data_IF_026811134097
#
_entry.id   IF_026811134097
#
_cell.length_a   1.000
_cell.length_b   1.000
_cell.length_c   1.000
_cell.angle_alpha   90.00
_cell.angle_beta   90.00
_cell.angle_gamma   90.00
#
_symmetry.space_group_name_H-M   'P 1'
#
loop_
_entity.id
_entity.type
_entity.pdbx_description
1 polymer ?
#
# COMPACT_ATOMS: atom_id res chain seq x y z
N UNK A 1 -11.02 -21.19 -36.20
CA UNK A 1 -10.66 -20.19 -36.21
C UNK A 1 -10.70 -19.29 -35.18
N UNK A 2 -12.48 -19.02 -35.05
CA UNK A 2 -12.80 -17.93 -33.81
C UNK A 2 -12.24 -18.48 -32.59
N UNK A 3 -12.15 -19.93 -32.23
CA UNK A 3 -11.72 -20.48 -31.03
C UNK A 3 -10.32 -20.33 -30.62
N UNK A 4 -9.55 -20.61 -31.85
CA UNK A 4 -8.02 -20.37 -31.42
C UNK A 4 -7.48 -19.02 -31.37
N UNK A 5 -8.45 -17.98 -31.97
CA UNK A 5 -8.43 -16.64 -31.49
C UNK A 5 -8.73 -15.69 -30.16
N UNK A 6 -9.89 -16.73 -29.65
CA UNK A 6 -10.05 -16.23 -28.30
C UNK A 6 -9.48 -17.59 -26.98
N UNK A 7 -8.97 -18.35 -27.77
CA UNK A 7 -7.51 -19.10 -26.55
C UNK A 7 -6.05 -18.50 -26.48
N UNK A 8 -6.18 -17.86 -27.61
CA UNK A 8 -4.97 -16.85 -28.33
C UNK A 8 -5.12 -15.62 -27.52
N UNK A 9 -5.85 -14.92 -27.38
CA UNK A 9 -6.24 -13.42 -26.86
C UNK A 9 -6.00 -13.90 -25.21
N UNK A 10 -7.02 -15.18 -24.43
CA UNK A 10 -6.96 -15.02 -22.96
C UNK A 10 -5.37 -16.05 -22.88
N UNK A 11 -4.62 -16.46 -23.13
CA UNK A 11 -3.41 -16.81 -22.90
C UNK A 11 -2.58 -15.58 -22.63
N UNK A 12 -2.61 -14.61 -24.02
CA UNK A 12 -1.75 -13.05 -23.68
C UNK A 12 -2.47 -12.43 -22.34
N UNK A 13 -3.53 -12.14 -22.29
CA UNK A 13 -4.49 -11.65 -21.06
C UNK A 13 -3.64 -12.26 -19.59
N UNK A 14 -3.44 -13.21 -19.69
CA UNK A 14 -2.97 -13.94 -18.33
C UNK A 14 -1.58 -13.96 -18.42
N UNK A 15 -0.76 -14.14 -19.37
CA UNK A 15 0.61 -13.96 -19.38
C UNK A 15 0.84 -12.23 -18.87
N UNK A 16 0.09 -11.16 -19.46
CA UNK A 16 0.20 -10.00 -18.71
C UNK A 16 0.08 -9.85 -17.78
N UNK A 17 -0.86 -10.26 -17.11
CA UNK A 17 -1.52 -10.60 -15.60
C UNK A 17 -0.40 -11.36 -14.43
N UNK A 18 0.13 -12.18 -14.96
CA UNK A 18 1.00 -12.86 -14.37
C UNK A 18 2.54 -11.88 -13.95
N UNK A 19 2.94 -11.45 -15.55
CA UNK A 19 3.71 -10.56 -15.48
C UNK A 19 3.90 -9.35 -14.28
N UNK A 20 2.71 -8.49 -14.62
CA UNK A 20 2.30 -7.47 -13.98
C UNK A 20 1.86 -7.82 -12.09
N UNK A 21 1.47 -8.91 -11.93
CA UNK A 21 1.18 -9.25 -10.46
C UNK A 21 3.10 -10.06 -9.78
N UNK A 22 3.50 -10.54 -10.63
CA UNK A 22 5.28 -10.83 -10.48
C UNK A 22 5.66 -9.32 -10.12
N UNK A 23 5.28 -8.47 -10.66
CA UNK A 23 6.33 -6.92 -10.54
C UNK A 23 5.96 -6.25 -9.00
N UNK A 24 4.40 -6.32 -9.32
CA UNK A 24 3.80 -5.95 -7.60
C UNK A 24 4.14 -7.30 -6.65
N UNK A 25 4.39 -8.23 -6.68
CA UNK A 25 4.93 -9.27 -5.50
C UNK A 25 6.17 -8.57 -5.23
N UNK A 26 7.01 -8.48 -6.33
CA UNK A 26 8.66 -7.67 -5.65
C UNK A 26 8.55 -6.37 -5.21
N UNK A 27 7.72 -5.51 -5.67
CA UNK A 27 7.45 -4.56 -4.89
C UNK A 27 7.23 -4.76 -3.48
N UNK A 28 5.90 -5.44 -2.99
CA UNK A 28 5.89 -5.94 -1.68
C UNK A 28 6.47 -6.38 -0.85
N UNK A 29 7.40 -7.02 -1.48
CA UNK A 29 8.87 -8.18 -1.10
C UNK A 29 10.04 -6.84 -0.44
N UNK A 30 10.15 -6.09 -1.38
CA UNK A 30 10.74 -5.02 -1.15
C UNK A 30 10.58 -3.66 0.02
N UNK A 31 9.38 -3.53 -0.11
CA UNK A 31 8.90 -2.39 1.09
C UNK A 31 9.11 -2.96 2.39
N UNK A 32 8.61 -4.84 2.38
CA UNK A 32 9.09 -5.17 3.76
C UNK A 32 10.08 -5.63 3.66
N UNK A 33 11.10 -5.42 3.40
CA UNK A 33 12.33 -6.07 3.49
C UNK A 33 13.48 -5.05 4.05
N UNK A 34 13.26 -3.62 4.01
CA UNK A 34 12.81 -2.66 5.31
C UNK A 34 13.23 -3.28 6.79
N UNK A 35 11.43 -3.62 6.63
CA UNK A 35 11.06 -3.78 8.00
C UNK A 35 11.62 -5.19 8.58
N UNK A 36 11.75 -6.26 8.25
CA UNK A 36 12.35 -7.48 8.48
C UNK A 36 13.78 -7.31 8.97
N UNK A 37 14.73 -7.03 8.44
CA UNK A 37 15.67 -6.35 8.24
C UNK A 37 16.18 -5.42 9.19
N UNK A 38 15.31 -4.49 9.81
CA UNK A 38 15.45 -3.12 10.63
C UNK A 38 15.91 -3.56 12.00
N UNK A 39 15.98 -4.95 12.43
CA UNK A 39 16.57 -5.03 14.31
C UNK A 39 18.01 -5.33 13.48
N UNK A 40 18.68 -5.74 12.35
CA UNK A 40 19.85 -6.50 12.77
C UNK A 40 20.79 -5.78 11.74
N UNK A 41 19.87 -4.42 10.92
CA UNK A 41 20.65 -3.34 10.16
C UNK A 41 20.82 -2.56 11.36
N UNK A 42 20.39 -2.38 12.22
CA UNK A 42 20.37 -1.15 13.53
C UNK A 42 21.56 -1.61 14.22
N UNK A 43 21.83 -2.80 14.43
CA UNK A 43 22.52 -3.32 15.36
C UNK A 43 24.05 -3.11 14.43
N UNK A 44 24.02 -3.63 13.13
CA UNK A 44 24.86 -3.55 12.42
C UNK A 44 25.37 -2.15 12.15
N UNK A 45 25.16 -0.79 12.31
CA UNK A 45 24.99 0.44 11.82
C UNK A 45 24.89 0.95 12.85
N UNK A 46 24.77 0.29 14.11
CA UNK A 46 24.79 1.15 15.37
C UNK A 46 23.13 2.23 15.05
N UNK A 47 22.16 2.12 14.81
CA UNK A 47 21.11 3.11 14.05
C UNK A 47 20.46 3.44 15.68
N UNK A 48 20.58 4.63 16.33
CA UNK A 48 19.34 5.08 17.22
C UNK A 48 18.20 4.74 16.74
N UNK A 49 17.11 4.57 17.39
CA UNK A 49 15.79 4.79 16.62
C UNK A 49 14.93 5.30 15.85
N UNK A 50 15.19 7.07 16.27
CA UNK A 50 14.92 7.77 15.32
C UNK A 50 16.16 7.56 13.63
N UNK A 51 16.89 7.32 13.38
CA UNK A 51 17.82 7.14 12.46
C UNK A 51 17.14 5.83 12.14
N UNK A 52 17.40 4.67 12.72
CA UNK A 52 16.16 3.64 11.92
C UNK A 52 14.62 3.58 11.39
N UNK A 53 13.84 4.95 12.32
CA UNK A 53 12.71 5.49 11.86
C UNK A 53 12.70 6.47 10.28
N UNK A 54 14.21 6.92 10.28
CA UNK A 54 14.23 7.66 8.52
C UNK A 54 14.45 6.69 7.60
N UNK A 55 15.23 5.73 8.14
CA UNK A 55 15.85 4.40 7.03
C UNK A 55 14.42 3.98 6.48
N UNK A 56 13.96 3.50 7.53
CA UNK A 56 11.83 3.28 7.34
C UNK A 56 11.74 3.48 6.40
N UNK A 57 11.53 5.07 6.56
CA UNK A 57 10.48 5.83 5.75
C UNK A 57 10.83 6.64 4.49
N UNK A 58 12.53 6.14 4.54
CA UNK A 58 12.73 6.79 3.24
C UNK A 58 12.41 6.20 1.79
N UNK A 59 12.09 5.16 1.63
CA UNK A 59 11.49 4.36 0.49
C UNK A 59 9.85 5.27 0.09
N UNK A 60 9.20 5.21 1.37
CA UNK A 60 8.49 6.02 1.20
C UNK A 60 7.95 7.09 0.92
N UNK A 61 8.81 7.97 0.79
CA UNK A 61 9.45 9.72 0.09
C UNK A 61 9.17 9.31 -1.37
N UNK A 62 10.68 8.43 -1.25
CA UNK A 62 10.79 8.47 -3.01
C UNK A 62 9.19 7.74 -3.71
N UNK A 63 8.47 6.73 -2.98
CA UNK A 63 7.33 6.47 -3.80
C UNK A 63 6.40 7.51 -3.80
N UNK A 64 6.17 8.10 -2.97
CA UNK A 64 5.21 9.96 -2.92
C UNK A 64 5.79 10.52 -3.95
N UNK A 65 6.79 10.68 -4.61
CA UNK A 65 7.48 11.76 -5.90
C UNK A 65 7.31 11.13 -6.75
N UNK A 66 7.85 9.75 -7.06
CA UNK A 66 8.14 9.23 -8.09
C UNK A 66 6.24 8.49 -8.61
N UNK A 67 5.05 8.41 -7.61
CA UNK A 67 3.97 7.89 -8.12
C UNK A 67 3.27 9.04 -8.73
N UNK A 68 3.73 10.44 -8.58
CA UNK A 68 3.20 11.69 -9.17
C UNK A 68 3.40 11.51 -10.25
N UNK A 69 4.76 11.43 -10.69
CA UNK A 69 5.73 11.83 -11.60
C UNK A 69 5.86 10.80 -12.64
N UNK A 70 5.91 9.47 -11.97
CA UNK A 70 5.34 8.58 -12.65
C UNK A 70 4.37 7.91 -13.75
N UNK A 71 3.04 8.74 -13.44
CA UNK A 71 1.58 8.80 -13.75
C UNK A 71 2.14 9.46 -14.91
N UNK A 72 2.90 10.82 -14.80
CA UNK A 72 2.65 11.75 -16.24
C UNK A 72 3.75 11.18 -16.76
N UNK A 73 5.00 10.52 -17.18
CA UNK A 73 5.74 9.72 -17.63
C UNK A 73 5.33 8.86 -18.07
N UNK A 74 4.40 7.66 -17.34
CA UNK A 74 3.76 7.10 -18.43
C UNK A 74 2.40 7.25 -19.33
N UNK A 75 2.00 7.77 -19.07
CA UNK A 75 1.12 8.51 -19.80
C UNK A 75 1.58 9.41 -21.29
N UNK A 76 2.94 10.12 -20.86
CA UNK A 76 3.90 10.40 -22.43
C UNK A 76 4.82 9.36 -22.91
N UNK A 77 5.23 8.84 -22.33
CA UNK A 77 6.07 7.73 -23.02
C UNK A 77 5.43 6.60 -23.16
N UNK A 78 4.61 6.11 -22.35
CA UNK A 78 3.70 5.13 -22.59
C UNK A 78 3.70 3.94 -21.27
N UNK A 79 3.38 3.02 -20.94
CA UNK A 79 3.46 2.38 -19.17
C UNK A 79 4.05 1.18 -19.39
N UNK A 80 5.11 0.49 -20.28
CA UNK A 80 5.63 -0.40 -20.73
C UNK A 80 6.93 -0.08 -20.35
N UNK A 81 7.51 1.02 -21.04
CA UNK A 81 8.59 1.80 -20.54
C UNK A 81 9.28 2.28 -19.17
N UNK A 82 8.11 2.64 -18.90
CA UNK A 82 7.98 3.30 -17.28
C UNK A 82 8.26 2.40 -16.33
N UNK A 83 7.15 1.16 -16.52
CA UNK A 83 7.56 -0.32 -15.60
C UNK A 83 8.94 -0.86 -15.61
N UNK A 84 9.25 -1.07 -16.64
CA UNK A 84 10.65 -1.35 -16.74
C UNK A 84 11.62 -0.96 -16.37
N UNK A 85 11.75 0.64 -16.68
CA UNK A 85 12.51 1.60 -16.11
C UNK A 85 12.61 1.24 -14.28
N UNK A 86 11.34 1.63 -14.17
CA UNK A 86 11.19 1.66 -12.46
C UNK A 86 11.61 0.20 -11.61
N UNK A 87 11.63 -0.99 -12.85
CA UNK A 87 11.49 -1.94 -11.95
C UNK A 87 13.61 -2.23 -12.02
N UNK A 88 13.83 -1.87 -12.88
CA UNK A 88 15.57 -1.87 -12.99
C UNK A 88 15.94 -0.80 -12.12
N UNK A 89 15.54 0.54 -11.60
CA UNK A 89 15.82 1.08 -11.21
C UNK A 89 15.60 0.56 -9.28
N UNK A 90 14.80 0.19 -8.86
CA UNK A 90 14.49 -0.53 -7.29
C UNK A 90 14.90 -1.52 -7.43
N UNK A 91 14.94 -2.58 -8.40
CA UNK A 91 16.28 -3.61 -7.80
C UNK A 91 18.01 -3.06 -7.93
N UNK A 92 18.42 -2.31 -8.53
CA UNK A 92 19.95 -2.11 -8.61
C UNK A 92 19.94 -1.07 -7.21
N UNK A 93 18.76 -0.22 -6.73
CA UNK A 93 19.04 0.03 -5.39
C UNK A 93 18.98 -0.66 -4.19
N UNK A 94 17.78 -1.65 -4.22
CA UNK A 94 17.92 -2.43 -3.18
C UNK A 94 19.32 -3.00 -3.27
N UNK A 95 19.90 -3.74 -4.25
CA UNK A 95 21.31 -4.27 -3.94
C UNK A 95 22.11 -3.13 -4.35
N UNK A 96 22.34 -1.98 -4.28
CA UNK A 96 23.17 -0.99 -3.61
C UNK A 96 22.94 -0.77 -2.08
N UNK A 97 22.37 -1.15 -1.42
CA UNK A 97 21.94 -1.36 -0.10
C UNK A 97 23.27 -2.38 0.37
N UNK A 98 23.34 -3.18 0.12
CA UNK A 98 24.66 -4.17 0.38
C UNK A 98 26.22 -3.60 0.80
N UNK A 99 26.01 -2.39 -0.69
CA UNK A 99 27.43 -1.32 -0.41
C UNK A 99 27.37 -0.23 0.46
N UNK A 100 26.23 0.04 1.49
CA UNK A 100 26.31 0.73 2.67
C UNK A 100 27.10 0.79 3.27
N UNK A 101 27.95 1.72 3.97
CA UNK A 101 28.74 1.77 5.10
C UNK A 101 28.25 3.03 6.18
N UNK A 102 27.07 3.36 5.94
CA UNK A 102 26.49 3.99 7.21
C UNK A 102 25.27 4.78 6.64
N UNK A 103 24.44 5.06 7.72
CA UNK A 103 22.81 5.51 7.54
C UNK A 103 22.81 6.29 6.42
N UNK A 104 23.47 7.27 5.77
CA UNK A 104 23.50 8.19 4.67
C UNK A 104 23.19 7.48 3.45
N UNK A 105 24.54 6.88 3.52
CA UNK A 105 24.03 5.01 2.17
C UNK A 105 23.32 4.28 2.57
N UNK A 106 22.30 4.16 3.07
CA UNK A 106 20.92 3.63 3.59
C UNK A 106 19.69 4.18 2.99
N UNK A 107 19.92 5.91 3.59
CA UNK A 107 19.08 6.02 3.25
C UNK A 107 18.81 6.40 1.78
N UNK A 108 19.75 6.77 1.15
CA UNK A 108 20.13 7.37 -0.34
C UNK A 108 19.67 6.13 -1.13
N UNK A 109 19.86 4.55 -0.70
CA UNK A 109 19.65 3.40 -1.47
C UNK A 109 17.98 3.31 -1.15
N UNK A 110 17.07 3.39 -0.09
CA UNK A 110 16.15 3.48 -0.25
C UNK A 110 15.00 4.89 -0.68
N UNK A 111 15.54 6.02 -0.90
CA UNK A 111 14.81 6.51 -1.59
C UNK A 111 14.99 6.13 -2.83
N UNK A 112 16.21 5.71 -3.67
CA UNK A 112 15.81 5.70 -5.04
C UNK A 112 15.08 4.09 -5.16
N UNK A 113 15.29 3.25 -4.53
CA UNK A 113 14.42 2.29 -4.58
C UNK A 113 12.95 2.84 -4.82
N UNK A 114 12.67 3.83 -3.61
CA UNK A 114 11.38 3.81 -3.72
C UNK A 114 10.54 4.95 -4.98
N UNK A 115 11.88 5.57 -5.57
CA UNK A 115 11.46 6.41 -6.56
C UNK A 115 11.68 4.91 -8.18
N UNK A 116 12.08 4.02 -7.87
CA UNK A 116 11.54 2.79 -8.79
C UNK A 116 10.45 2.22 -8.50
N UNK A 117 10.25 2.26 -7.04
CA UNK A 117 8.83 1.43 -6.91
C UNK A 117 7.52 2.70 -7.00
N UNK A 118 7.78 3.32 -6.93
CA UNK A 118 6.92 4.79 -7.16
C UNK A 118 6.36 4.92 -8.44
N UNK A 119 7.29 4.82 -9.10
CA UNK A 119 7.19 4.67 -10.69
C UNK A 119 6.34 4.07 -11.35
N UNK A 120 7.01 2.09 -10.96
CA UNK A 120 6.56 0.89 -11.25
C UNK A 120 5.22 0.90 -11.08
N UNK A 121 4.65 1.16 -9.81
CA UNK A 121 3.28 0.40 -9.68
C UNK A 121 2.03 1.25 -10.30
N UNK A 122 2.07 2.41 -10.12
CA UNK A 122 0.50 3.08 -10.70
C UNK A 122 0.82 2.86 -12.48
N UNK A 123 2.00 2.56 -13.07
CA UNK A 123 1.84 1.99 -14.36
C UNK A 123 1.51 0.69 -14.72
N UNK A 124 2.22 -0.32 -13.67
CA UNK A 124 1.75 -1.75 -13.51
C UNK A 124 0.32 -1.78 -13.74
N UNK A 125 -0.63 -1.09 -12.80
CA UNK A 125 -1.63 -1.10 -12.45
C UNK A 125 -2.24 -0.97 -13.76
N UNK A 126 -2.02 0.21 -14.18
CA UNK A 126 -3.14 1.03 -15.29
C UNK A 126 -2.61 -0.13 -16.45
N UNK A 127 -1.48 -0.43 -16.59
CA UNK A 127 -1.22 -1.72 -17.46
C UNK A 127 -1.76 -2.85 -17.83
N UNK A 128 -2.32 -3.62 -16.54
CA UNK A 128 -3.05 -5.02 -16.45
C UNK A 128 -4.52 -4.27 -16.22
N UNK A 129 -4.96 -3.47 -16.31
CA UNK A 129 -6.28 -3.17 -16.59
C UNK A 129 -6.35 -2.66 -18.07
N UNK A 130 -5.63 -2.00 -19.02
CA UNK A 130 -5.56 -1.87 -20.06
C UNK A 130 -5.89 -3.38 -20.84
N UNK A 131 -5.18 -3.88 -20.22
CA UNK A 131 -5.15 -5.05 -20.90
C UNK A 131 -6.18 -6.55 -20.55
N UNK A 132 -7.17 -5.94 -19.54
CA UNK A 132 -7.84 -7.28 -19.66
C UNK A 132 -9.30 -6.74 -19.94
N UNK A 133 -10.20 -7.90 -20.14
CA UNK A 133 -11.55 -7.45 -20.48
C UNK A 133 -12.43 -6.87 -19.77
N UNK A 134 -13.29 -5.87 -20.02
CA UNK A 134 -13.93 -4.68 -19.66
C UNK A 134 -14.83 -5.37 -17.88
N UNK A 135 -15.55 -6.62 -18.35
CA UNK A 135 -15.80 -7.25 -17.13
C UNK A 135 -15.04 -7.98 -16.16
N UNK A 136 -13.64 -8.02 -16.12
CA UNK A 136 -12.54 -8.61 -15.72
C UNK A 136 -11.75 -7.43 -14.85
N UNK A 137 -11.52 -6.10 -15.35
CA UNK A 137 -10.66 -5.26 -15.26
C UNK A 137 -10.76 -5.18 -13.43
N UNK A 138 -11.66 -5.14 -12.73
CA UNK A 138 -11.68 -4.94 -11.36
C UNK A 138 -11.09 -5.88 -10.46
N UNK A 139 -11.65 -7.15 -10.88
CA UNK A 139 -10.66 -8.12 -10.48
C UNK A 139 -9.58 -7.96 -10.71
N UNK A 140 -9.10 -7.97 -11.76
CA UNK A 140 -7.69 -8.14 -12.08
C UNK A 140 -6.58 -7.10 -11.79
N UNK A 141 -7.07 -5.90 -11.49
CA UNK A 141 -6.53 -4.72 -9.99
C UNK A 141 -6.45 -5.71 -8.71
N UNK A 142 -7.72 -6.21 -8.54
CA UNK A 142 -8.35 -6.50 -7.07
C UNK A 142 -6.67 -8.01 -6.94
N UNK A 143 -6.89 -8.85 -8.13
CA UNK A 143 -5.81 -9.93 -7.62
C UNK A 143 -4.33 -9.30 -7.95
N UNK A 144 -4.16 -8.15 -8.81
CA UNK A 144 -2.27 -7.18 -8.53
C UNK A 144 -2.40 -6.83 -7.17
N UNK A 145 -3.43 -6.36 -6.12
CA UNK A 145 -3.11 -5.86 -5.15
C UNK A 145 -2.86 -6.93 -4.11
N UNK A 146 -3.32 -7.96 -4.50
CA UNK A 146 -3.10 -9.23 -3.50
C UNK A 146 -1.85 -9.77 -3.21
N UNK A 147 -1.00 -9.32 -4.36
CA UNK A 147 0.28 -10.05 -4.85
C UNK A 147 1.24 -9.22 -3.44
N UNK A 148 0.98 -7.66 -3.23
CA UNK A 148 1.65 -6.96 -2.26
C UNK A 148 1.82 -7.32 -1.16
N UNK A 149 1.17 -8.06 -0.06
CA UNK A 149 1.46 -8.77 1.14
C UNK A 149 1.88 -10.10 1.07
N UNK A 150 1.84 -10.58 -0.01
CA UNK A 150 2.62 -12.00 -0.46
C UNK A 150 4.07 -11.70 -0.72
N UNK A 151 4.30 -10.69 -1.71
CA UNK A 151 5.79 -10.19 -1.27
C UNK A 151 6.48 -10.23 0.07
N UNK A 152 5.90 -9.36 1.37
CA UNK A 152 6.27 -9.44 1.79
C UNK A 152 6.14 -10.59 3.05
N UNK A 153 5.42 -11.51 2.98
CA UNK A 153 5.54 -12.97 3.17
C UNK A 153 6.95 -13.25 3.49
N UNK A 154 7.25 -13.36 1.69
CA UNK A 154 8.33 -13.94 1.08
C UNK A 154 9.28 -13.40 1.63
N UNK A 155 9.51 -11.85 2.07
CA UNK A 155 10.72 -11.10 2.41
C UNK A 155 11.04 -11.66 4.05
N UNK A 156 10.05 -12.33 4.34
CA UNK A 156 9.98 -12.65 6.07
C UNK A 156 10.78 -14.20 5.92
N UNK A 157 9.82 -15.08 4.59
CA UNK A 157 10.49 -16.29 4.86
C UNK A 157 11.81 -16.28 4.39
N UNK A 158 12.52 -15.42 3.23
CA UNK A 158 13.92 -15.37 3.04
C UNK A 158 14.83 -15.12 4.34
N UNK A 159 14.22 -13.98 5.11
CA UNK A 159 14.52 -13.41 5.87
C UNK A 159 14.91 -14.74 6.73
N UNK A 160 13.88 -15.29 7.07
CA UNK A 160 13.93 -16.76 7.94
C UNK A 160 15.06 -18.11 7.72
N UNK A 161 14.85 -18.10 6.07
CA UNK A 161 15.50 -19.13 5.79
C UNK A 161 17.05 -19.26 6.05
N UNK A 162 17.58 -18.17 6.15
CA UNK A 162 18.78 -17.47 6.85
C UNK A 162 19.83 -18.23 5.30
N UNK A 163 19.11 -17.90 4.46
CA UNK A 163 19.98 -17.92 2.86
C UNK A 163 21.09 -17.14 3.02
N UNK A 164 22.23 -17.50 2.35
CA UNK A 164 23.71 -16.95 2.74
C UNK A 164 23.79 -16.01 3.86
N UNK A 165 23.93 -16.68 4.93
CA UNK A 165 23.76 -16.75 6.30
C UNK A 165 22.55 -16.11 7.22
N UNK A 166 23.08 -15.60 8.51
CA UNK A 166 21.91 -15.36 9.63
C UNK A 166 22.06 -13.63 9.73
N UNK A 167 22.24 -13.18 8.73
CA UNK A 167 22.62 -11.53 8.22
C UNK A 167 21.00 -11.05 8.03
N UNK A 168 21.52 -9.43 7.54
CA UNK A 168 20.29 -8.68 6.92
C UNK A 168 20.62 -8.81 5.45
N UNK A 169 21.53 -8.91 4.78
CA UNK A 169 22.04 -9.10 3.16
C UNK A 169 21.24 -9.84 2.86
N UNK A 170 20.33 -11.28 3.03
CA UNK A 170 20.19 -11.56 2.07
C UNK A 170 18.85 -11.44 1.05
N UNK A 171 17.98 -11.11 2.06
CA UNK A 171 16.52 -9.78 2.29
C UNK A 171 16.84 -8.89 0.97
N UNK A 172 18.05 -8.15 0.41
CA UNK A 172 18.49 -7.16 -0.32
C UNK A 172 18.94 -7.49 -1.51
N UNK A 173 19.71 -8.82 -1.47
CA UNK A 173 20.23 -9.68 -2.34
C UNK A 173 19.03 -10.30 -3.21
N UNK A 174 17.79 -11.02 -2.37
CA UNK A 174 17.01 -11.66 -3.56
C UNK A 174 15.86 -10.48 -3.84
N UNK A 175 15.69 -9.34 -3.05
CA UNK A 175 14.99 -8.36 -3.33
C UNK A 175 15.42 -7.32 -4.73
N UNK A 176 16.78 -7.64 -4.67
CA UNK A 176 17.17 -6.44 -5.78
C UNK A 176 17.86 -7.53 -7.19
N UNK A 177 18.06 -8.92 -6.72
CA UNK A 177 18.40 -10.06 -7.95
C UNK A 177 16.83 -10.00 -8.83
N UNK A 178 16.28 -10.30 -8.29
CA UNK A 178 14.83 -11.21 -9.32
C UNK A 178 14.53 -10.26 -9.76
N UNK A 179 14.14 -8.45 -9.05
CA UNK A 179 13.41 -7.78 -10.42
C UNK A 179 14.64 -7.67 -11.51
N UNK A 180 15.86 -7.54 -11.21
CA UNK A 180 16.62 -7.62 -12.56
C UNK A 180 16.37 -8.74 -13.41
N UNK A 181 16.20 -9.96 -12.79
CA UNK A 181 15.94 -11.32 -13.90
C UNK A 181 14.44 -10.70 -14.35
N UNK A 182 13.64 -10.50 -13.64
CA UNK A 182 12.28 -10.19 -14.19
C UNK A 182 12.53 -9.11 -15.24
N UNK A 183 13.60 -7.95 -15.37
CA UNK A 183 13.15 -6.96 -16.03
C UNK A 183 13.31 -7.25 -17.80
N UNK A 184 13.78 -8.58 -18.41
CA UNK A 184 14.40 -8.42 -19.89
C UNK A 184 12.60 -9.15 -20.24
N UNK A 185 12.44 -9.96 -19.19
CA UNK A 185 10.67 -10.49 -19.23
C UNK A 185 9.48 -9.72 -19.65
N UNK A 186 9.77 -8.36 -19.27
CA UNK A 186 8.83 -7.32 -19.50
C UNK A 186 8.81 -6.79 -20.63
N UNK A 187 10.32 -7.04 -21.48
CA UNK A 187 10.06 -6.69 -23.02
C UNK A 187 9.40 -7.43 -23.67
N UNK A 188 8.49 -8.86 -23.30
CA UNK A 188 7.72 -9.74 -23.52
C UNK A 188 6.59 -8.94 -23.67
N UNK A 189 6.31 -7.92 -23.20
CA UNK A 189 4.58 -6.87 -22.96
C UNK A 189 4.77 -6.39 -23.90
N UNK A 190 3.14 -6.68 -24.64
CA UNK A 190 2.53 -5.83 -25.55
C UNK A 190 3.30 -4.18 -25.52
N UNK A 191 3.26 -3.27 -26.93
CA UNK A 191 3.67 -2.42 -26.48
C UNK A 191 2.74 -1.22 -26.01
N UNK A 192 2.17 -0.61 -25.01
CA UNK A 192 1.91 0.38 -24.73
C UNK A 192 1.27 1.32 -25.63
N UNK A 193 0.29 1.84 -26.54
CA UNK A 193 0.10 3.07 -26.71
C UNK A 193 0.47 4.43 -25.94
N UNK A 194 0.82 5.38 -26.04
CA UNK A 194 0.67 6.76 -25.46
C UNK A 194 -0.66 6.80 -25.59
N UNK A 195 -1.18 7.27 -24.60
CA UNK A 195 -2.85 7.93 -24.26
C UNK A 195 -2.54 9.35 -24.91
N UNK A 196 -3.13 9.54 -26.09
CA UNK A 196 -3.21 10.75 -27.10
C UNK A 196 -4.06 11.76 -26.17
N UNK A 197 -2.82 12.64 -25.18
CA UNK A 197 -4.01 14.03 -24.44
C UNK A 197 -4.33 14.70 -25.03
N UNK A 198 -5.92 14.11 -25.42
CA UNK A 198 -6.48 15.47 -25.94
C UNK A 198 -6.62 16.85 -24.63
N UNK A 199 -6.19 17.44 -25.47
CA UNK A 199 -6.37 19.32 -25.00
C UNK A 199 -7.39 19.82 -24.31
N UNK A 200 -8.64 19.13 -24.48
CA UNK A 200 -9.64 19.12 -24.25
C UNK A 200 -9.54 18.50 -22.44
N UNK A 201 -9.35 17.64 -22.33
CA UNK A 201 -8.97 16.83 -21.08
C UNK A 201 -8.07 17.41 -19.90
N UNK A 202 -7.04 18.93 -20.15
CA UNK A 202 -6.60 19.59 -19.29
C UNK A 202 -7.42 20.18 -18.52
N UNK A 203 -6.99 20.43 -17.29
CA UNK A 203 -7.81 20.51 -16.31
C UNK A 203 -7.72 22.40 -16.27
N UNK A 204 -8.88 22.96 -16.82
CA UNK A 204 -9.23 24.40 -16.54
C UNK A 204 -8.54 24.95 -15.35
N UNK A 205 -7.46 25.46 -15.18
CA UNK A 205 -6.59 26.29 -14.24
C UNK A 205 -6.74 25.08 -12.82
N UNK A 206 -5.79 25.02 -12.05
CA UNK A 206 -5.11 24.41 -10.70
C UNK A 206 -6.03 24.92 -9.88
N UNK A 207 -6.76 25.87 -9.79
CA UNK A 207 -7.02 26.54 -8.51
C UNK A 207 -8.47 26.12 -8.79
N UNK A 208 -9.25 25.47 -9.98
CA UNK A 208 -10.56 25.43 -9.87
C UNK A 208 -10.70 24.20 -9.89
N UNK A 209 -9.64 23.28 -9.41
CA UNK A 209 -9.93 21.86 -9.09
C UNK A 209 -9.74 22.08 -7.36
N UNK A 210 -8.73 22.68 -6.95
CA UNK A 210 -8.70 23.39 -5.40
C UNK A 210 -9.76 23.30 -4.70
N UNK A 211 -10.22 24.24 -5.70
CA UNK A 211 -11.65 25.38 -5.16
C UNK A 211 -13.52 23.89 -5.26
N UNK A 212 -12.43 23.28 -6.37
CA UNK A 212 -13.86 22.15 -6.52
C UNK A 212 -13.63 20.81 -5.38
N UNK A 213 -12.36 20.64 -4.82
CA UNK A 213 -12.73 19.41 -3.96
C UNK A 213 -12.47 20.50 -1.98
N UNK A 214 -12.34 21.57 -2.24
CA UNK A 214 -12.17 22.38 -1.13
C UNK A 214 -13.77 22.99 -0.85
N UNK A 215 -14.52 23.30 -1.75
CA UNK A 215 -15.71 24.20 -2.04
C UNK A 215 -16.61 23.52 -1.43
N UNK A 216 -17.50 24.62 -0.64
CA UNK A 216 -18.69 24.41 0.51
C UNK A 216 -19.71 22.83 -0.04
N UNK A 217 -19.55 22.17 -0.99
CA UNK A 217 -20.11 21.22 -1.18
C UNK A 217 -19.22 19.77 -0.85
N UNK A 218 -18.24 19.94 -0.95
CA UNK A 218 -16.90 18.84 -0.81
C UNK A 218 -16.21 18.90 0.22
N UNK A 219 -15.94 19.92 1.06
CA UNK A 219 -15.03 20.15 2.23
C UNK A 219 -15.17 19.17 2.68
N UNK A 220 -16.03 18.92 3.90
CA UNK A 220 -15.96 18.22 4.78
C UNK A 220 -15.66 16.52 4.51
N UNK A 221 -16.47 15.96 3.18
CA UNK A 221 -15.94 14.97 2.74
C UNK A 221 -14.45 14.79 2.10
N UNK A 222 -14.02 15.47 1.45
CA UNK A 222 -12.45 15.38 1.23
C UNK A 222 -11.43 15.72 2.95
N UNK A 223 -12.01 16.48 3.41
CA UNK A 223 -10.89 16.13 4.86
C UNK A 223 -10.86 14.82 5.44
N UNK A 224 -12.55 14.17 5.55
CA UNK A 224 -12.76 13.35 6.24
C UNK A 224 -12.01 12.01 5.67
N UNK A 225 -12.39 12.12 4.33
CA UNK A 225 -11.42 11.14 3.50
C UNK A 225 -9.73 11.11 3.54
N UNK A 226 -9.50 12.47 3.52
CA UNK A 226 -7.32 12.37 3.58
C UNK A 226 -7.36 11.90 4.87
N UNK A 227 -7.61 12.75 5.53
CA UNK A 227 -7.33 11.81 7.02
C UNK A 227 -7.59 10.30 7.49
N UNK A 228 -8.59 10.06 7.28
CA UNK A 228 -8.73 8.73 7.08
C UNK A 228 -7.49 7.89 6.41
N UNK A 229 -7.50 8.32 5.60
CA UNK A 229 -6.37 7.83 4.51
C UNK A 229 -5.28 7.65 5.21
N UNK A 230 -4.37 9.09 5.79
CA UNK A 230 -3.40 8.80 5.98
C UNK A 230 -3.33 8.19 7.73
N UNK A 231 -4.35 8.48 8.10
CA UNK A 231 -4.01 7.87 9.74
C UNK A 231 -4.09 6.03 9.18
N UNK A 232 -5.24 5.85 8.56
CA UNK A 232 -4.74 3.99 7.76
C UNK A 232 -3.59 3.61 7.55
N UNK A 233 -3.23 4.84 6.69
CA UNK A 233 -1.90 4.15 5.77
C UNK A 233 -0.40 4.18 7.03
N UNK A 234 -0.66 5.75 8.39
CA UNK A 234 0.15 5.38 9.22
C UNK A 234 0.39 4.56 10.17
N UNK A 235 -0.58 3.88 10.39
CA UNK A 235 -0.77 2.65 11.07
C UNK A 235 -0.04 1.53 10.75
N UNK A 236 -0.95 1.25 9.12
CA UNK A 236 -0.03 0.15 8.44
C UNK A 236 1.16 0.63 8.28
N UNK A 237 1.83 1.05 7.88
CA UNK A 237 3.46 1.33 7.38
C UNK A 237 4.10 1.25 8.84
N UNK A 238 3.88 1.67 9.90
CA UNK A 238 4.43 2.01 11.14
C UNK A 238 4.28 0.65 11.21
N UNK A 239 3.38 -0.28 11.60
CA UNK A 239 3.35 -1.94 11.66
C UNK A 239 4.31 -3.09 10.93
N UNK A 240 4.00 -2.39 9.61
CA UNK A 240 4.80 -3.14 8.57
C UNK A 240 6.37 -2.92 8.64
N UNK A 241 6.90 -1.92 8.94
CA UNK A 241 8.29 -1.37 9.21
C UNK A 241 8.66 -1.87 10.86
N UNK A 242 7.98 -1.49 11.57
CA UNK A 242 8.44 -1.56 13.24
C UNK A 242 8.01 -2.88 13.38
N UNK A 243 6.93 -3.66 13.48
CA UNK A 243 6.57 -4.56 14.54
C UNK A 243 7.58 -5.71 14.39
N UNK A 244 8.59 -6.38 13.71
CA UNK A 244 9.49 -7.34 14.74
C UNK A 244 10.39 -6.61 15.28
N UNK A 245 11.12 -5.07 15.09
CA UNK A 245 11.72 -4.62 16.11
C UNK A 245 10.80 -4.44 17.40
N UNK A 246 9.73 -4.16 17.61
CA UNK A 246 8.70 -3.94 18.65
C UNK A 246 8.51 -4.80 18.97
N UNK A 247 8.38 -6.43 18.59
CA UNK A 247 8.04 -7.10 19.49
C UNK A 247 9.24 -7.87 19.81
N UNK A 248 10.60 -8.13 19.47
CA UNK A 248 11.82 -8.04 19.85
C UNK A 248 11.95 -7.16 20.93
N UNK A 249 11.80 -6.17 21.38
CA UNK A 249 11.36 -5.35 22.54
C UNK A 249 10.65 -5.52 23.33
N UNK A 250 9.88 -6.33 22.97
CA UNK A 250 8.59 -6.84 23.94
C UNK A 250 8.82 -8.50 24.77
N UNK A 251 10.37 -8.57 24.10
CA UNK A 251 10.67 -10.25 24.65
C UNK A 251 10.70 -11.34 23.66
N UNK A 252 9.90 -11.15 22.29
CA UNK A 252 9.93 -12.12 21.54
C UNK A 252 11.15 -12.68 20.86
N UNK A 253 11.88 -13.63 20.48
CA UNK A 253 13.03 -14.00 20.22
C UNK A 253 12.77 -13.40 18.24
N UNK A 254 13.69 -13.09 18.14
CA UNK A 254 13.87 -12.53 16.66
C UNK A 254 13.30 -13.45 15.18
N UNK A 255 13.15 -14.97 15.22
CA UNK A 255 12.64 -15.68 14.71
C UNK A 255 11.27 -15.87 14.79
N UNK A 256 10.70 -15.62 16.70
CA UNK A 256 9.48 -15.23 16.54
C UNK A 256 8.39 -14.00 15.98
N UNK A 257 9.38 -12.93 16.17
CA UNK A 257 8.88 -11.71 15.95
C UNK A 257 8.63 -11.62 14.33
N UNK A 258 9.70 -12.42 13.48
CA UNK A 258 9.12 -13.09 11.76
C UNK A 258 8.02 -13.31 11.62
N UNK A 259 7.82 -14.69 12.08
CA UNK A 259 6.54 -15.32 12.06
C UNK A 259 5.69 -14.35 11.96
N UNK A 260 5.45 -14.00 13.46
CA UNK A 260 4.62 -12.57 13.68
C UNK A 260 4.08 -11.66 12.66
N UNK A 261 5.47 -11.28 11.74
CA UNK A 261 4.99 -10.54 10.74
C UNK A 261 4.23 -11.06 9.16
N UNK A 262 5.24 -12.08 9.37
CA UNK A 262 4.59 -13.25 8.00
C UNK A 262 2.96 -13.52 8.25
N UNK A 263 2.65 -13.90 9.15
CA UNK A 263 0.96 -14.01 9.71
C UNK A 263 -0.02 -12.67 9.71
N UNK A 264 0.70 -11.62 10.45
CA UNK A 264 0.34 -10.11 9.53
C UNK A 264 0.12 -9.90 8.40
N UNK A 265 0.95 -10.32 7.68
CA UNK A 265 0.66 -9.73 5.88
C UNK A 265 -0.19 -10.88 5.27
N UNK A 266 -0.14 -12.22 6.17
CA UNK A 266 -0.67 -13.42 5.40
C UNK A 266 -2.51 -13.01 5.29
N UNK A 267 -2.37 -12.21 7.72
CA UNK A 267 -3.86 -11.80 7.27
C UNK A 267 -4.72 -10.38 6.66
N UNK A 268 -3.45 -9.83 6.00
CA UNK A 268 -3.30 -8.84 4.83
C UNK A 268 -4.18 -8.91 3.88
N UNK A 269 -3.14 -10.29 3.27
CA UNK A 269 -4.05 -10.91 2.17
C UNK A 269 -5.20 -11.40 1.90
N UNK A 270 -5.76 -11.81 3.35
CA UNK A 270 -6.92 -12.90 3.49
C UNK A 270 -7.98 -11.31 3.57
N UNK A 271 -7.63 -9.87 4.44
CA UNK A 271 -8.33 -8.85 4.68
C UNK A 271 -8.61 -8.28 3.06
N UNK A 272 -8.00 -7.95 2.20
CA UNK A 272 -7.44 -7.59 1.02
C UNK A 272 -8.36 -8.35 -0.10
N UNK A 273 -8.30 -9.70 0.13
CA UNK A 273 -9.16 -10.84 -0.69
C UNK A 273 -10.76 -10.57 -0.61
N UNK A 274 -10.90 -10.57 0.82
CA UNK A 274 -12.08 -10.54 1.66
C UNK A 274 -13.26 -9.15 1.68
N UNK A 275 -12.77 -7.84 2.08
CA UNK A 275 -13.02 -6.62 1.80
C UNK A 275 -13.81 -6.21 0.57
N UNK A 276 -13.15 -6.78 -0.94
CA UNK A 276 -13.53 -6.04 -1.81
C UNK A 276 -15.42 -7.11 -1.60
N UNK A 277 -15.39 -8.38 -1.51
CA UNK A 277 -16.74 -9.15 -1.48
C UNK A 277 -17.53 -8.69 -0.15
N UNK A 278 -16.74 -8.52 0.80
CA UNK A 278 -18.04 -7.53 1.65
C UNK A 278 -18.36 -6.19 1.45
N UNK A 279 -17.91 -5.51 0.67
CA UNK A 279 -18.60 -4.01 -0.09
C UNK A 279 -19.36 -4.57 -1.09
N UNK A 280 -19.09 -5.54 -1.85
CA UNK A 280 -20.36 -5.87 -3.07
C UNK A 280 -21.83 -6.10 -1.78
N UNK A 281 -21.52 -6.73 -0.84
CA UNK A 281 -22.95 -7.27 -0.33
C UNK A 281 -23.51 -5.97 0.81
N UNK A 282 -24.40 -5.88 0.61
CA UNK A 282 -25.24 -4.61 1.71
C UNK A 282 -24.93 -4.50 3.02
N UNK A 283 -23.45 -5.31 3.88
CA UNK A 283 -22.91 -5.01 4.74
C UNK A 283 -22.27 -3.64 4.65
N UNK A 284 -22.21 -3.31 3.87
CA UNK A 284 -21.21 -1.81 3.34
C UNK A 284 -20.88 -0.63 4.24
N UNK A 285 -21.81 -0.25 4.97
CA UNK A 285 -22.31 0.51 6.17
C UNK A 285 -21.82 0.32 7.54
N UNK A 286 -21.61 -0.94 7.78
CA UNK A 286 -21.27 -1.67 9.29
C UNK A 286 -19.77 -2.30 9.12
N UNK A 287 -19.24 -2.57 7.89
CA UNK A 287 -17.97 -2.88 7.86
C UNK A 287 -16.73 -2.23 8.32
N UNK A 288 -16.64 -1.03 7.62
CA UNK A 288 -15.69 -0.17 8.00
C UNK A 288 -15.60 0.22 9.52
N UNK A 289 -17.31 0.23 10.72
CA UNK A 289 -16.67 0.88 11.41
C UNK A 289 -16.31 -1.04 12.55
N UNK A 290 -16.92 -2.38 11.98
CA UNK A 290 -16.44 -3.20 13.06
C UNK A 290 -14.93 -3.21 12.70
N UNK A 291 -14.28 -3.20 11.30
CA UNK A 291 -12.98 -3.15 11.03
C UNK A 291 -11.98 -2.82 11.79
N UNK A 292 -12.28 -1.33 12.46
CA UNK A 292 -11.19 -0.63 12.67
C UNK A 292 -11.44 -0.52 14.23
N UNK A 293 -12.92 -0.86 15.30
CA UNK A 293 -12.70 -1.34 16.44
C UNK A 293 -12.01 -2.30 16.83
N UNK A 294 -12.12 -3.37 15.53
CA UNK A 294 -11.33 -4.77 15.88
C UNK A 294 -10.04 -4.40 16.31
N UNK A 295 -9.55 -3.73 14.72
CA UNK A 295 -8.04 -3.59 14.97
C UNK A 295 -7.56 -2.64 16.42
N UNK A 296 -8.55 -1.50 16.84
CA UNK A 296 -8.09 -0.95 17.75
C UNK A 296 -8.00 -1.63 19.00
N UNK A 297 -9.12 -2.46 19.01
CA UNK A 297 -8.81 -3.96 19.97
C UNK A 297 -7.42 -4.84 20.23
N UNK A 298 -7.01 -5.09 18.74
CA UNK A 298 -5.85 -5.78 18.64
C UNK A 298 -4.99 -5.07 18.88
N UNK A 299 -4.71 -3.98 18.51
CA UNK A 299 -3.44 -3.17 19.33
C UNK A 299 -4.06 -2.98 20.29
N UNK A 300 -4.73 -2.46 21.10
CA UNK A 300 -4.33 -2.85 22.97
C UNK A 300 -4.25 -4.00 23.85
N UNK A 301 -4.65 -5.04 22.56
CA UNK A 301 -4.48 -6.31 23.61
C UNK A 301 -2.54 -6.49 23.11
N UNK A 302 -2.20 -5.97 22.12
CA UNK A 302 -1.23 -6.03 21.74
C UNK A 302 0.08 -4.90 23.07
N UNK A 303 -0.69 -4.14 23.22
CA UNK A 303 -0.02 -2.66 23.90
C UNK A 303 -0.04 -3.06 25.27
N UNK A 304 -1.10 -3.32 25.85
CA UNK A 304 -1.49 -3.51 27.42
C UNK A 304 -1.50 -5.03 27.89
N UNK A 305 -1.20 -6.05 27.03
CA UNK A 305 -1.09 -7.35 27.68
C UNK A 305 0.63 -7.87 27.17
N UNK A 306 1.24 -8.90 27.86
CA UNK A 306 2.45 -9.46 27.23
C UNK A 306 2.30 -10.63 26.89
N UNK A 307 1.90 -11.19 25.53
CA UNK A 307 1.17 -12.03 24.69
C UNK A 307 2.68 -13.18 24.35
N UNK A 308 2.07 -14.17 24.60
CA UNK A 308 2.98 -15.38 24.40
C UNK A 308 3.23 -15.78 22.61
N UNK A 309 3.65 -16.24 21.89
CA UNK A 309 4.34 -16.20 20.81
C UNK A 309 2.92 -16.96 19.94
N UNK A 310 1.92 -17.77 20.25
CA UNK A 310 0.85 -18.51 19.77
C UNK A 310 -0.21 -17.56 19.50
N UNK A 311 -0.84 -16.40 20.86
CA UNK A 311 -1.24 -15.09 21.10
C UNK A 311 -1.15 -14.37 20.31
N UNK A 312 0.19 -14.17 20.04
CA UNK A 312 0.85 -12.80 18.96
C UNK A 312 0.63 -13.27 17.58
N UNK A 313 0.93 -14.59 16.98
CA UNK A 313 0.49 -14.84 15.80
C UNK A 313 -1.28 -14.93 15.44
N UNK A 314 -1.58 -14.92 16.52
CA UNK A 314 -3.36 -14.62 15.88
C UNK A 314 -3.87 -13.27 16.40
N UNK A 315 -3.18 -12.35 17.08
CA UNK A 315 -3.74 -11.14 17.01
C UNK A 315 -3.73 -10.61 15.83
N UNK A 316 -1.95 -10.87 15.53
CA UNK A 316 -1.60 -9.96 14.28
C UNK A 316 -2.41 -10.80 12.81
N UNK A 317 -2.57 -11.74 12.82
CA UNK A 317 -3.27 -12.09 11.66
C UNK A 317 -4.58 -11.39 11.35
N UNK A 318 -5.22 -11.16 12.70
CA UNK A 318 -6.40 -10.33 13.14
C UNK A 318 -6.03 -8.69 12.36
N UNK A 319 -5.02 -8.35 13.18
CA UNK A 319 -4.42 -6.30 12.83
C UNK A 319 -4.14 -6.94 11.48
N UNK A 320 -3.77 -7.55 10.75
CA UNK A 320 -3.33 -7.35 9.06
C UNK A 320 -4.59 -7.38 8.25
N UNK A 321 -5.69 -8.75 8.45
CA UNK A 321 -7.05 -8.74 8.09
C UNK A 321 -7.83 -7.24 8.22
N UNK A 322 -8.07 -6.99 9.35
CA UNK A 322 -8.83 -5.88 9.49
C UNK A 322 -8.24 -4.55 9.13
N UNK A 323 -6.84 -4.00 8.85
CA UNK A 323 -6.60 -3.01 8.09
C UNK A 323 -6.53 -3.01 7.29
N UNK A 324 -6.46 -4.34 6.59
CA UNK A 324 -6.46 -4.32 4.97
C UNK A 324 -8.04 -4.20 4.54
N UNK A 325 -9.08 -4.59 5.15
CA UNK A 325 -10.59 -4.16 5.19
C UNK A 325 -10.52 -3.13 5.17
N UNK A 326 -10.04 -2.08 6.18
CA UNK A 326 -10.22 -1.09 6.39
C UNK A 326 -9.74 -0.35 4.83
N UNK A 327 -8.62 -0.51 4.87
CA UNK A 327 -7.90 0.33 3.28
C UNK A 327 -8.75 0.26 2.35
N UNK A 328 -9.66 -1.44 1.78
CA UNK A 328 -10.26 -1.56 0.84
C UNK A 328 -11.31 -0.79 0.69
N UNK A 329 -11.73 -0.76 1.96
CA UNK A 329 -13.34 0.08 1.79
C UNK A 329 -13.06 1.65 1.73
N UNK A 330 -11.72 2.70 1.96
CA UNK A 330 -11.53 3.70 1.83
C UNK A 330 -11.52 3.59 0.23
N UNK A 331 -10.83 3.09 -0.29
CA UNK A 331 -10.77 2.59 -1.74
C UNK A 331 -11.91 2.75 -2.74
N UNK A 332 -12.86 1.89 -1.93
CA UNK A 332 -14.17 1.81 -2.64
C UNK A 332 -14.97 2.84 -2.76
N UNK A 333 -14.99 3.49 -1.76
CA UNK A 333 -16.04 4.92 -1.17
C UNK A 333 -15.10 6.07 -1.80
N UNK A 334 -14.09 6.07 -2.08
CA UNK A 334 -13.13 7.36 -2.64
C UNK A 334 -13.73 7.96 -3.61
N UNK A 335 -14.25 7.10 -4.97
CA UNK A 335 -14.74 7.18 -5.96
C UNK A 335 -16.00 8.49 -5.95
N UNK A 336 -16.91 7.34 -4.74
CA UNK A 336 -18.25 7.93 -4.98
C UNK A 336 -18.76 9.05 -4.27
N UNK A 337 -17.68 9.41 -3.29
CA UNK A 337 -17.17 10.88 -2.73
C UNK A 337 -17.82 12.25 -3.96
N UNK A 338 -17.07 12.04 -4.92
CA UNK A 338 -16.81 13.08 -6.00
C UNK A 338 -17.83 13.09 -6.97
N UNK A 339 -18.44 13.97 -7.73
CA UNK A 339 -19.05 14.56 -9.19
C UNK A 339 -17.61 13.77 -10.22
N UNK A 340 -18.53 13.54 -11.37
CA UNK A 340 -17.35 12.55 -12.14
C UNK A 340 -16.50 13.65 -13.07
N UNK A 341 -16.50 15.12 -13.16
CA UNK A 341 -15.70 15.98 -13.43
C UNK A 341 -14.24 16.42 -12.41
N UNK A 342 -14.23 16.01 -11.18
CA UNK A 342 -13.33 16.10 -10.16
C UNK A 342 -13.47 14.92 -9.66
N UNK A 343 -13.94 13.75 -9.88
CA UNK A 343 -13.45 12.50 -9.35
C UNK A 343 -12.35 11.85 -8.81
N UNK A 344 -11.07 11.92 -10.38
CA UNK A 344 -10.05 11.41 -10.55
C UNK A 344 -9.23 12.28 -9.40
N UNK A 345 -9.21 13.52 -9.73
CA UNK A 345 -8.59 14.25 -8.76
C UNK A 345 -8.53 14.63 -7.37
N UNK A 346 -10.04 13.76 -7.02
CA UNK A 346 -10.46 14.13 -5.37
C UNK A 346 -9.89 12.35 -5.29
N UNK A 347 -10.03 11.38 -5.76
CA UNK A 347 -9.22 9.95 -5.26
C UNK A 347 -7.89 10.21 -5.56
N UNK A 348 -7.01 11.19 -6.12
CA UNK A 348 -5.86 10.88 -6.94
C UNK A 348 -5.16 11.98 -5.24
N UNK A 349 -6.08 12.74 -4.66
CA UNK A 349 -5.61 13.40 -3.69
C UNK A 349 -5.55 12.62 -2.69
N UNK A 350 -6.48 12.08 -2.34
CA UNK A 350 -6.74 11.30 -1.23
C UNK A 350 -5.61 10.24 -0.88
N UNK A 351 -5.37 9.44 -2.13
CA UNK A 351 -4.35 8.78 -1.78
C UNK A 351 -2.79 9.16 -1.90
N UNK A 352 -2.76 10.73 -2.07
CA UNK A 352 -1.83 11.59 -1.97
C UNK A 352 -1.14 11.49 -0.27
N UNK A 353 -2.70 12.08 0.44
CA UNK A 353 -2.65 12.24 1.60
C UNK A 353 -2.15 10.87 2.92
N UNK A 354 -2.55 9.67 1.91
CA UNK A 354 -2.76 8.38 2.45
C UNK A 354 -0.93 8.31 2.09
N UNK A 355 -0.37 8.81 1.10
CA UNK A 355 1.18 8.52 0.93
C UNK A 355 2.03 9.07 2.38
N UNK A 356 1.40 10.51 3.13
CA UNK A 356 2.30 11.15 3.81
C UNK A 356 2.09 10.17 4.93
N UNK A 357 0.92 9.88 5.48
CA UNK A 357 0.79 9.12 6.59
C UNK A 357 1.95 7.87 6.66
N UNK A 358 2.22 7.01 5.18
CA UNK A 358 3.20 6.10 4.87
C UNK A 358 4.70 6.30 5.49
N UNK A 359 4.78 7.83 5.13
CA UNK A 359 6.28 8.66 5.49
C UNK A 359 6.15 8.50 7.18
N UNK A 360 4.95 9.58 7.32
CA UNK A 360 4.86 9.69 9.25
C UNK A 360 4.44 8.39 10.22
N UNK A 361 4.07 7.29 9.55
CA UNK A 361 4.37 6.21 10.70
C UNK A 361 5.51 5.96 11.10
N UNK A 362 6.47 5.42 10.23
CA UNK A 362 7.50 4.54 10.50
C UNK A 362 8.86 6.15 11.13
N UNK A 363 8.47 7.29 11.15
CA UNK A 363 9.13 8.48 11.68
C UNK A 363 8.60 8.84 13.08
N UNK A 364 6.64 8.29 13.67
CA UNK A 364 6.36 8.44 14.57
C UNK A 364 6.85 7.66 15.26
N UNK A 365 7.19 6.25 15.21
CA UNK A 365 7.67 5.37 16.05
C UNK A 365 9.33 5.41 16.19
N UNK A 366 9.96 6.00 15.34
CA UNK A 366 11.21 6.12 15.29
C UNK A 366 11.62 7.20 16.73
N UNK A 367 10.51 8.52 16.54
CA UNK A 367 10.25 9.46 17.23
C UNK A 367 10.14 9.08 18.70
N UNK A 368 9.23 8.09 18.90
CA UNK A 368 8.50 7.53 20.23
C UNK A 368 10.09 6.77 20.81
N UNK A 369 10.41 6.11 20.32
CA UNK A 369 11.40 5.08 20.87
C UNK A 369 12.88 6.09 21.27
N UNK A 370 12.95 7.22 20.61
CA UNK A 370 13.92 8.27 20.87
C UNK A 370 14.01 9.02 21.94
N UNK A 371 12.18 9.30 22.27
CA UNK A 371 12.60 9.99 23.58
C UNK A 371 12.33 9.03 24.52
N UNK A 372 12.93 7.59 24.19
CA UNK A 372 12.34 6.84 25.72
C UNK A 372 11.24 5.84 25.51
N UNK A 373 10.37 6.14 24.85
CA UNK A 373 9.06 5.78 25.11
C UNK A 373 8.94 4.03 24.49
N UNK A 374 7.95 2.87 25.59
CA UNK A 374 8.68 2.14 25.40
C UNK A 374 7.90 1.49 24.30
N UNK A 375 8.24 -0.14 23.69
CA UNK A 375 7.34 -0.94 22.04
C UNK A 375 5.86 -1.04 22.55
N UNK A 376 5.53 -0.65 23.86
CA UNK A 376 4.09 -1.17 23.72
C UNK A 376 3.33 0.28 23.90
N UNK A 377 3.96 1.29 24.50
CA UNK A 377 3.52 2.92 24.27
C UNK A 377 3.07 3.17 22.63
N UNK A 378 4.82 2.75 22.26
CA UNK A 378 4.24 3.05 20.12
C UNK A 378 2.87 2.18 19.80
N UNK A 379 2.75 1.09 20.24
CA UNK A 379 1.55 0.21 19.92
C UNK A 379 -0.21 1.17 20.57
N UNK A 380 0.35 1.33 21.71
CA UNK A 380 -0.59 2.59 22.65
C UNK A 380 -0.72 3.40 21.97
N UNK A 381 -0.45 4.30 21.32
CA UNK A 381 -0.30 5.76 20.68
C UNK A 381 -1.36 5.44 19.09
N UNK A 382 -1.20 4.39 18.68
CA UNK A 382 -1.95 3.83 17.08
C UNK A 382 -3.39 4.13 18.00
N UNK A 383 -3.88 3.32 19.01
CA UNK A 383 -5.43 2.87 19.00
C UNK A 383 -6.60 4.26 18.76
N UNK A 384 -5.54 5.75 19.21
CA UNK A 384 -6.44 6.84 19.01
C UNK A 384 -6.44 7.24 17.51
N UNK A 385 -5.64 7.00 17.06
CA UNK A 385 -5.25 7.37 15.67
C UNK A 385 -6.33 6.36 14.51
N UNK A 386 -6.32 5.10 14.97
CA UNK A 386 -6.91 4.09 14.10
C UNK A 386 -8.62 4.37 14.82
N UNK A 387 -8.92 4.83 15.61
CA UNK A 387 -10.16 5.14 16.50
C UNK A 387 -10.75 6.74 15.09
N UNK A 388 -9.77 7.60 15.53
CA UNK A 388 -10.05 8.88 14.64
C UNK A 388 -10.01 8.66 13.33
N UNK A 389 -9.36 7.29 12.82
CA UNK A 389 -9.83 7.30 11.19
C UNK A 389 -10.95 6.20 10.97
N UNK A 390 -11.26 5.15 11.64
CA UNK A 390 -12.56 5.07 11.31
C UNK A 390 -13.54 6.03 12.08
N UNK A 391 -13.89 6.83 12.44
CA UNK A 391 -14.60 8.25 12.66
C UNK A 391 -15.06 8.77 11.65
N UNK A 392 -13.73 9.03 10.89
CA UNK A 392 -13.94 10.09 9.79
C UNK A 392 -13.90 8.88 8.47
N UNK A 393 -13.76 7.81 8.05
CA UNK A 393 -14.20 7.13 7.26
C UNK A 393 -15.98 6.65 7.46
N UNK A 394 -16.49 6.21 8.63
CA UNK A 394 -17.43 6.63 8.82
C UNK A 394 -18.37 7.74 8.29
N UNK A 395 -17.69 8.98 8.47
CA UNK A 395 -17.85 9.95 7.77
C UNK A 395 -18.59 10.21 6.45
N UNK A 396 -16.87 9.28 5.81
CA UNK A 396 -17.24 9.49 4.38
C UNK A 396 -18.68 8.61 4.26
N UNK A 397 -18.34 7.35 4.65
CA UNK A 397 -19.28 6.59 4.48
C UNK A 397 -21.17 7.03 4.37
N UNK A 398 -21.24 7.74 5.44
CA UNK A 398 -22.57 8.52 5.42
C UNK A 398 -23.12 9.85 4.40
N UNK A 399 -21.89 10.21 4.40
CA UNK A 399 -22.11 11.26 3.23
C UNK A 399 -22.15 10.58 1.96
N UNK A 400 -21.06 9.81 1.67
CA UNK A 400 -21.24 9.45 0.26
C UNK A 400 -23.00 8.46 -0.01
N UNK A 401 -23.06 8.50 1.18
CA UNK A 401 -24.98 7.94 0.80
C UNK A 401 -25.52 8.74 0.32
N UNK A 402 -25.56 9.80 1.12
CA UNK A 402 -26.39 10.64 0.95
C UNK A 402 -27.05 11.23 -0.62
N UNK A 403 -28.53 11.21 -1.52
CA UNK A 403 -28.34 11.72 -2.45
C UNK A 403 -27.91 12.56 -2.89
N UNK A 404 -27.47 12.74 -4.07
CA UNK A 404 -26.47 13.82 -4.75
C UNK A 404 -27.67 14.77 -5.48
N UNK A 405 -27.55 15.92 -5.03
CA UNK A 405 -29.04 17.10 -5.70
C UNK A 405 -29.11 16.90 -6.96
N UNK A 406 -28.11 16.43 -7.59
CA UNK A 406 -28.67 16.01 -9.16
C UNK A 406 -29.14 14.40 -8.87
N UNK A 407 -30.10 13.46 -8.49
CA UNK A 407 -30.67 12.46 -8.66
C UNK A 407 -32.01 13.14 -8.53
N UNK A 408 -32.24 14.02 -7.42
CA UNK A 408 -33.43 14.35 -6.93
C UNK A 408 -34.13 15.33 -8.40
N UNK A 409 -33.31 15.36 -9.28
CA UNK A 409 -34.16 16.23 -10.42
C UNK A 409 -34.11 15.30 -11.84
N UNK A 410 -33.82 14.09 -11.82
CA UNK A 410 -33.70 13.39 -12.75
C UNK A 410 -34.91 12.60 -12.70
N UNK A 411 -35.70 12.59 -11.79
CA UNK A 411 -36.60 11.38 -11.95
C UNK A 411 -36.63 9.81 -12.00
N UNK A 412 -35.54 9.55 -11.75
CA UNK A 412 -35.04 7.99 -11.78
C UNK A 412 -34.97 7.23 -10.46
N UNK A 413 -35.63 7.84 -9.39
CA UNK A 413 -35.78 6.71 -8.03
C UNK A 413 -36.60 6.07 -8.22
N UNK A 414 -37.13 5.13 -9.13
CA UNK A 414 -38.05 3.69 -8.49
C UNK A 414 -37.51 3.15 -7.32
N UNK A 415 -38.01 3.19 -6.07
CA UNK A 415 -37.81 2.72 -4.78
C UNK A 415 -38.11 1.34 -5.38
N UNK A 416 -36.89 0.34 -5.34
CA UNK A 416 -37.59 -0.67 -4.85
C UNK A 416 -36.48 -1.56 -3.50
N UNK A 417 -38.18 -1.29 -2.54
CA UNK A 417 -37.83 -2.63 -1.95
C UNK A 417 -36.90 -1.81 -0.52
N UNK A 418 -37.58 -0.99 0.60
CA UNK A 418 -37.24 -1.41 1.91
C UNK A 418 -37.23 -3.19 2.70
#
# INVERSE_FOLDING_TARGET
>A
MAELRQTTKELHTFRVLVLCATVILLEGFDIQAAGVSATKLALAFQLAPFGKGIFLGASAVGIFIASIAGGFLADKYGRKPIVVLGVIVFGLFSLSTLLATGLGKLIAARFMTGLGLGAAMPAVIAYASDHSPENMKKRAVGFIYCAIPIGGLLSGAVMQAGLFGSDWRPVYLVGGIAPIVLAPFLFLLPKSRPKALNSSELPSSQWNILSGLLGKGHFYTTISLWMANFGTLLVMYLLLGWMPSLLVAMGLSQPQSQYVQMLYNFGMSIGAATGGYLLDRKLLYSTPGTAFVALALFLAVFGFLMLDFHAALMVAFGMGAMIAVAQATLYAFAPLCYSPGIRNTGVGAAVAAGRLGTIAGPLLAGSLLGAGQTAADVLIVLIPITLASGIMTLLVVRMAAKPKPADIFSGSIRLKGL
#
